data_IF_189722024082
#
_entry.id   IF_189722024082
#
_cell.length_a   1.000
_cell.length_b   1.000
_cell.length_c   1.000
_cell.angle_alpha   90.00
_cell.angle_beta   90.00
_cell.angle_gamma   90.00
#
_symmetry.space_group_name_H-M   'P 1'
#
loop_
_entity.id
_entity.type
_entity.pdbx_description
1 polymer ?
#
# COMPACT_ATOMS: atom_id res chain seq x y z
N UNK A 1 13.57 22.23 -13.10
CA UNK A 1 11.92 22.22 -13.72
C UNK A 1 11.48 22.78 -12.30
N UNK A 2 10.51 23.67 -12.54
CA UNK A 2 9.64 24.63 -11.62
C UNK A 2 8.19 23.77 -11.08
N UNK A 3 7.84 23.58 -9.94
CA UNK A 3 7.07 22.68 -9.40
C UNK A 3 5.57 23.98 -9.28
N UNK A 4 4.58 23.35 -9.91
CA UNK A 4 3.29 24.22 -9.49
C UNK A 4 2.83 24.77 -7.90
N UNK A 5 2.47 25.81 -8.13
CA UNK A 5 2.40 26.64 -6.77
C UNK A 5 1.00 26.67 -7.00
N UNK A 6 0.63 26.25 -5.58
CA UNK A 6 -1.23 26.18 -4.78
C UNK A 6 -1.06 27.95 -4.52
N UNK A 7 -2.42 28.78 -4.80
CA UNK A 7 -2.63 29.90 -4.92
C UNK A 7 -4.21 29.54 -3.18
N UNK A 8 -4.80 28.85 -3.91
CA UNK A 8 -5.87 28.60 -2.74
C UNK A 8 -6.33 27.41 -2.88
N UNK A 9 -7.11 26.51 -1.90
CA UNK A 9 -7.68 25.58 -1.78
C UNK A 9 -9.15 25.92 -1.12
N UNK A 10 -10.03 25.02 -1.46
CA UNK A 10 -11.53 24.86 -0.73
C UNK A 10 -12.11 23.49 -0.98
N UNK A 11 -12.44 23.30 0.35
CA UNK A 11 -13.56 21.97 0.54
C UNK A 11 -14.31 22.12 -0.21
N UNK A 12 -15.01 21.12 -0.89
CA UNK A 12 -16.00 20.97 -1.42
C UNK A 12 -16.94 20.15 -1.15
N UNK A 13 -16.21 18.52 -0.85
CA UNK A 13 -16.89 17.36 0.07
C UNK A 13 -16.20 16.79 1.58
N UNK A 14 -16.18 17.06 2.10
CA UNK A 14 -15.64 15.91 3.45
C UNK A 14 -16.81 14.85 3.70
N UNK A 15 -16.52 13.76 3.99
CA UNK A 15 -17.23 12.72 3.54
C UNK A 15 -16.58 11.49 4.15
N UNK A 16 -16.50 11.50 5.65
CA UNK A 16 -15.66 10.39 6.12
C UNK A 16 -14.76 10.92 6.77
N UNK A 17 -13.40 9.68 7.32
CA UNK A 17 -12.33 10.20 7.29
C UNK A 17 -11.51 9.44 5.81
N UNK A 18 -12.32 8.66 5.40
CA UNK A 18 -11.95 8.24 4.31
C UNK A 18 -11.63 9.08 2.94
N UNK A 19 -12.30 10.23 2.93
CA UNK A 19 -12.68 10.92 1.40
C UNK A 19 -12.43 12.50 1.70
N UNK A 20 -12.21 13.39 1.30
CA UNK A 20 -12.57 15.01 1.26
C UNK A 20 -11.80 15.26 -0.17
N UNK A 21 -12.34 16.13 -1.08
CA UNK A 21 -12.57 16.24 -2.07
C UNK A 21 -12.16 18.34 -1.89
N UNK A 22 -11.24 18.52 -2.79
CA UNK A 22 -10.97 20.31 -1.91
C UNK A 22 -11.09 21.04 -4.24
N UNK A 23 -11.45 22.22 -4.60
CA UNK A 23 -10.90 22.57 -5.50
C UNK A 23 -9.56 23.82 -4.98
N UNK A 24 -8.38 23.68 -5.96
CA UNK A 24 -7.30 24.11 -5.69
C UNK A 24 -7.32 24.88 -6.72
N UNK A 25 -7.28 26.54 -6.82
CA UNK A 25 -6.59 27.02 -8.02
C UNK A 25 -4.97 27.24 -7.92
N UNK A 26 -4.77 26.46 -8.56
CA UNK A 26 -2.85 26.29 -9.08
C UNK A 26 -2.50 27.20 -10.17
N UNK A 27 -0.96 28.04 -10.29
CA UNK A 27 -0.10 28.58 -11.04
C UNK A 27 1.33 27.55 -11.28
N UNK A 28 0.98 27.45 -12.64
CA UNK A 28 1.80 26.60 -13.57
C UNK A 28 3.38 27.79 -13.85
N UNK A 29 4.17 26.89 -14.30
CA UNK A 29 5.46 27.61 -14.00
C UNK A 29 5.77 28.92 -15.04
N UNK A 30 4.75 28.73 -16.74
CA UNK A 30 4.70 29.76 -17.22
C UNK A 30 4.03 31.15 -16.54
N UNK A 31 3.58 31.09 -15.81
CA UNK A 31 2.20 31.65 -15.23
C UNK A 31 0.81 31.27 -15.17
N UNK A 32 0.32 30.79 -16.39
CA UNK A 32 -1.05 30.21 -16.45
C UNK A 32 -1.60 30.05 -14.50
N UNK A 33 -2.76 30.14 -14.65
CA UNK A 33 -3.65 30.30 -13.57
C UNK A 33 -4.89 29.22 -14.05
N UNK A 34 -4.67 28.14 -13.38
CA UNK A 34 -6.18 26.73 -13.69
C UNK A 34 -6.78 26.67 -12.21
N UNK A 35 -7.99 27.49 -12.33
CA UNK A 35 -9.02 27.03 -11.52
C UNK A 35 -9.41 25.83 -11.21
N UNK A 36 -9.74 25.37 -10.26
CA UNK A 36 -10.64 24.35 -9.76
C UNK A 36 -10.16 23.18 -10.74
N UNK A 37 -9.08 23.10 -9.86
CA UNK A 37 -8.33 21.55 -10.16
C UNK A 37 -8.45 21.27 -8.96
N UNK A 38 -9.37 19.59 -9.39
CA UNK A 38 -9.54 18.45 -8.35
C UNK A 38 -8.73 18.18 -7.63
N UNK A 39 -8.68 18.16 -6.26
CA UNK A 39 -7.27 17.55 -5.45
C UNK A 39 -8.49 16.49 -4.32
N UNK A 40 -8.36 15.42 -4.50
CA UNK A 40 -8.85 14.48 -3.55
C UNK A 40 -8.02 13.69 -2.33
N UNK A 41 -8.07 13.49 -1.31
CA UNK A 41 -7.84 13.30 -0.09
C UNK A 41 -8.08 11.83 0.62
N UNK A 42 -7.36 10.89 0.40
CA UNK A 42 -7.20 9.71 0.85
C UNK A 42 -6.42 9.73 1.86
N UNK A 43 -6.92 8.46 3.33
CA UNK A 43 -5.95 7.92 3.79
C UNK A 43 -4.11 7.71 3.33
N UNK A 44 -3.31 7.53 3.83
CA UNK A 44 -2.35 7.20 3.68
C UNK A 44 -1.94 5.20 4.29
N UNK A 45 -1.34 4.72 3.93
CA UNK A 45 -1.32 3.41 3.94
C UNK A 45 0.18 2.69 4.13
N UNK A 46 0.04 1.64 4.26
CA UNK A 46 1.39 0.82 4.66
C UNK A 46 0.97 -0.74 3.67
N UNK A 47 1.70 -1.40 2.92
CA UNK A 47 1.83 -2.49 2.19
C UNK A 47 3.33 -3.16 2.70
N UNK A 48 3.03 -4.59 2.83
CA UNK A 48 4.20 -5.43 3.26
C UNK A 48 4.21 -6.44 2.36
N UNK A 49 5.44 -6.95 1.71
CA UNK A 49 5.94 -8.07 1.21
C UNK A 49 6.34 -8.80 2.41
N UNK A 50 6.25 -9.90 2.94
CA UNK A 50 5.79 -10.53 4.18
C UNK A 50 7.13 -12.30 3.79
N UNK A 51 8.49 -12.08 4.24
CA UNK A 51 9.39 -13.41 3.51
C UNK A 51 9.37 -14.03 4.79
N UNK A 52 8.69 -15.27 5.55
CA UNK A 52 8.46 -16.18 6.27
C UNK A 52 10.20 -16.50 6.31
N UNK A 53 10.63 -17.36 7.80
CA UNK A 53 12.12 -17.93 8.14
C UNK A 53 11.99 -19.13 7.23
N UNK A 54 11.21 -19.51 6.43
CA UNK A 54 10.87 -20.90 5.69
C UNK A 54 11.19 -20.49 4.10
N UNK A 55 11.43 -19.22 3.52
CA UNK A 55 11.29 -18.85 2.63
C UNK A 55 10.22 -18.54 1.66
N UNK A 56 9.12 -18.31 2.43
CA UNK A 56 7.49 -18.27 1.72
C UNK A 56 7.36 -16.84 1.71
N UNK A 57 6.33 -16.68 0.50
CA UNK A 57 5.76 -15.28 1.34
C UNK A 57 4.55 -15.53 1.71
N UNK A 58 3.93 -15.07 2.49
CA UNK A 58 2.72 -15.06 2.91
C UNK A 58 1.99 -13.78 1.82
N UNK A 59 0.73 -13.69 1.64
CA UNK A 59 0.09 -13.59 0.78
C UNK A 59 -1.64 -13.77 0.77
N UNK A 60 -2.24 -12.99 0.80
CA UNK A 60 -3.69 -13.33 0.74
C UNK A 60 -4.16 -13.85 -0.23
N UNK A 61 -5.78 -14.26 -0.36
CA UNK A 61 -6.67 -14.65 -2.06
C UNK A 61 -7.83 -14.19 -1.07
N UNK A 62 -8.27 -12.82 -1.89
CA UNK A 62 -9.40 -12.46 -1.33
C UNK A 62 -10.08 -11.36 -2.46
N UNK A 63 -10.95 -11.01 -2.26
CA UNK A 63 -11.89 -10.30 -3.19
C UNK A 63 -11.74 -8.88 -2.39
N UNK A 64 -12.00 -7.83 -3.28
CA UNK A 64 -12.28 -6.63 -3.15
C UNK A 64 -13.55 -5.98 -3.83
N UNK A 65 -14.41 -4.94 -3.24
CA UNK A 65 -15.64 -4.21 -4.36
C UNK A 65 -15.27 -3.91 -5.47
N UNK A 66 -13.87 -3.73 -5.86
CA UNK A 66 -13.59 -2.91 -7.36
C UNK A 66 -12.92 -3.58 -8.04
N UNK A 67 -12.76 -5.08 -7.55
CA UNK A 67 -12.17 -5.87 -8.57
C UNK A 67 -13.07 -6.87 -8.81
N UNK A 68 -12.76 -7.33 -10.44
CA UNK A 68 -14.17 -8.55 -10.76
C UNK A 68 -13.25 -9.90 -10.01
N UNK A 69 -13.83 -10.79 -9.59
CA UNK A 69 -13.62 -12.23 -9.02
C UNK A 69 -12.39 -11.69 -7.55
N UNK A 70 -11.47 -12.61 -7.58
CA UNK A 70 -10.21 -12.91 -6.62
C UNK A 70 -9.17 -12.04 -6.68
N UNK A 71 -8.21 -11.54 -5.91
CA UNK A 71 -6.59 -11.15 -6.23
C UNK A 71 -5.98 -12.08 -5.12
N UNK A 72 -4.61 -11.98 -5.48
CA UNK A 72 -3.77 -11.77 -4.49
C UNK A 72 -3.40 -10.72 -4.55
N UNK A 73 -3.57 -10.58 -2.96
CA UNK A 73 -3.10 -8.89 -2.13
C UNK A 73 -1.40 -9.67 -1.09
N UNK A 74 -0.94 -8.52 -0.45
CA UNK A 74 0.30 -8.34 0.17
C UNK A 74 -0.44 -7.94 1.77
N UNK A 75 -0.11 -8.35 2.76
CA UNK A 75 0.27 -7.43 3.51
C UNK A 75 -0.64 -6.24 4.01
N UNK A 76 -1.45 -5.39 4.80
CA UNK A 76 -1.33 -4.35 4.59
C UNK A 76 -2.28 -3.44 5.55
N UNK A 77 -2.48 -2.37 5.44
CA UNK A 77 -4.09 -1.54 5.84
C UNK A 77 -3.69 0.26 5.92
N UNK A 78 -4.73 1.02 6.53
CA UNK A 78 -4.66 2.01 6.90
C UNK A 78 -3.83 2.85 7.99
N UNK A 79 -2.62 3.58 7.79
CA UNK A 79 -2.34 4.05 9.08
C UNK A 79 -3.57 5.02 9.76
N UNK A 80 -3.42 4.64 11.38
CA UNK A 80 -3.97 5.43 12.27
C UNK A 80 -3.43 7.04 12.28
N UNK A 81 -4.01 7.86 12.80
CA UNK A 81 -4.01 9.70 12.65
C UNK A 81 -2.60 9.17 13.92
N UNK A 82 -1.32 10.20 13.63
CA UNK A 82 -0.28 10.09 13.97
C UNK A 82 0.60 8.84 13.89
N UNK A 83 0.52 7.95 13.35
CA UNK A 83 0.76 6.55 13.70
C UNK A 83 2.29 6.65 12.24
N UNK A 84 3.22 5.89 13.08
CA UNK A 84 4.51 6.31 12.24
C UNK A 84 4.57 4.70 11.16
N UNK A 85 4.64 5.11 9.75
CA UNK A 85 4.59 3.74 8.82
C UNK A 85 4.75 2.68 9.28
N UNK A 86 6.43 2.64 10.07
CA UNK A 86 6.42 0.89 10.25
C UNK A 86 6.08 0.67 11.50
N UNK A 87 5.67 1.25 12.37
CA UNK A 87 4.33 1.10 13.44
C UNK A 87 3.27 0.44 12.95
N UNK A 88 2.86 1.08 11.80
CA UNK A 88 1.63 0.47 10.90
C UNK A 88 2.00 -1.09 10.06
N UNK A 89 2.86 -0.58 10.01
CA UNK A 89 3.23 -2.20 8.99
C UNK A 89 3.34 -3.66 10.22
N UNK A 90 3.87 -3.04 11.26
CA UNK A 90 4.28 -4.16 12.38
C UNK A 90 2.82 -4.80 12.73
N UNK A 91 1.83 -3.81 13.22
CA UNK A 91 0.63 -3.91 13.87
C UNK A 91 -0.51 -4.64 12.74
N UNK A 92 -0.72 -4.11 10.75
CA UNK A 92 -0.90 -4.76 10.45
C UNK A 92 -0.27 -6.29 9.99
N UNK A 93 0.54 -6.70 10.21
CA UNK A 93 1.63 -8.25 9.63
C UNK A 93 1.01 -8.85 10.99
N UNK A 94 1.15 -8.18 12.40
CA UNK A 94 0.52 -9.05 13.12
C UNK A 94 -1.30 -9.33 13.50
N UNK A 95 -1.77 -8.09 13.59
CA UNK A 95 -3.31 -8.57 13.32
C UNK A 95 -3.85 -8.85 12.34
N UNK A 96 -3.35 -9.01 10.67
CA UNK A 96 -3.82 -9.79 9.69
C UNK A 96 -3.41 -11.15 10.12
N UNK A 97 -2.18 -11.71 10.55
CA UNK A 97 -1.63 -12.98 10.08
C UNK A 97 -1.72 -13.29 11.20
N UNK A 98 -1.17 -13.07 12.40
CA UNK A 98 -0.80 -13.66 13.59
C UNK A 98 1.21 -13.44 13.64
N UNK A 99 1.97 -13.17 12.45
CA UNK A 99 2.96 -12.88 11.81
C UNK A 99 4.24 -11.87 12.89
N UNK A 100 5.25 -11.85 13.16
CA UNK A 100 6.14 -10.86 13.54
C UNK A 100 7.14 -11.20 12.73
N UNK A 101 7.62 -10.21 12.34
CA UNK A 101 9.04 -10.30 11.78
C UNK A 101 10.37 -9.77 12.38
N UNK A 102 11.44 -10.06 12.58
CA UNK A 102 12.45 -9.60 13.11
C UNK A 102 13.61 -8.62 12.42
N UNK A 103 13.48 -8.57 10.96
CA UNK A 103 14.08 -7.68 9.81
C UNK A 103 13.22 -6.79 9.41
N UNK A 104 13.08 -5.94 8.61
CA UNK A 104 12.25 -5.16 7.34
C UNK A 104 13.37 -4.29 7.16
N UNK A 105 13.11 -3.85 5.71
CA UNK A 105 13.66 -3.26 4.66
C UNK A 105 12.42 -1.87 3.85
N UNK A 106 12.73 -0.82 4.34
CA UNK A 106 12.03 0.14 3.56
C UNK A 106 12.41 0.33 1.74
N UNK A 107 11.03 -0.37 1.55
CA UNK A 107 11.18 -0.36 -0.02
C UNK A 107 10.88 1.23 -0.42
N UNK A 108 10.36 1.69 -0.20
CA UNK A 108 10.38 3.41 -0.26
C UNK A 108 8.55 3.58 -0.16
N UNK A 109 8.38 4.82 -0.64
CA UNK A 109 7.31 5.44 -0.47
C UNK A 109 6.94 6.11 -1.49
N UNK A 110 5.61 6.04 -2.40
CA UNK A 110 4.83 6.19 -3.21
C UNK A 110 3.89 7.49 -3.24
N UNK A 111 3.81 8.15 -4.23
CA UNK A 111 2.38 8.99 -3.98
C UNK A 111 1.72 7.87 -4.74
N UNK A 112 0.20 7.53 -4.44
CA UNK A 112 -0.72 6.73 -5.41
C UNK A 112 -1.08 7.88 -6.37
N UNK A 113 -1.23 8.88 -6.40
CA UNK A 113 -1.82 10.30 -8.21
C UNK A 113 -0.98 11.10 -7.48
N UNK A 114 0.00 10.61 -9.19
CA UNK A 114 1.17 12.62 -9.22
C UNK A 114 0.18 13.89 -9.44
N UNK A 115 -0.97 13.73 -9.60
CA UNK A 115 -1.47 15.01 -9.72
C UNK A 115 -2.69 14.91 -8.55
N UNK A 116 -2.75 14.61 -7.69
CA UNK A 116 -3.78 14.62 -6.53
C UNK A 116 -3.57 13.64 -5.32
N UNK A 117 -4.35 14.38 -4.44
CA UNK A 117 -4.09 14.08 -3.13
C UNK A 117 -4.32 12.65 -2.69
N UNK A 118 -4.23 12.01 -3.51
CA UNK A 118 -4.26 10.33 -3.30
C UNK A 118 -3.68 10.11 -2.62
N UNK A 119 -3.56 9.41 -1.63
CA UNK A 119 -2.47 9.02 -0.49
C UNK A 119 -1.35 8.80 -0.91
N UNK A 120 -0.39 8.60 0.33
CA UNK A 120 1.17 7.98 0.24
C UNK A 120 0.79 6.96 0.80
N UNK A 121 1.54 5.43 0.10
CA UNK A 121 1.44 4.18 0.00
C UNK A 121 3.04 3.89 0.45
N UNK A 122 3.33 3.02 1.85
CA UNK A 122 4.59 3.16 2.19
C UNK A 122 4.64 1.65 2.21
N UNK A 123 5.86 1.39 1.49
CA UNK A 123 6.05 -0.38 1.25
C UNK A 123 7.30 -0.65 1.96
N UNK A 124 7.16 -1.80 2.47
CA UNK A 124 8.13 -2.63 3.54
C UNK A 124 8.27 -3.99 3.15
N UNK A 125 9.26 -4.47 3.42
CA UNK A 125 9.97 -5.68 3.07
C UNK A 125 10.45 -6.32 4.67
N UNK A 126 9.15 -7.36 5.10
CA UNK A 126 9.42 -7.77 6.22
C UNK A 126 10.09 -9.23 5.96
N UNK A 127 11.13 -10.01 6.90
CA UNK A 127 12.17 -10.72 6.33
C UNK A 127 12.53 -11.42 7.91
N UNK A 128 12.27 -13.20 7.89
CA UNK A 128 12.23 -14.15 8.76
C UNK A 128 10.92 -14.18 9.76
N UNK A 129 9.67 -13.62 8.81
CA UNK A 129 8.32 -13.87 9.80
C UNK A 129 7.95 -15.45 10.39
N UNK A 130 7.87 -15.09 11.38
CA UNK A 130 6.91 -16.56 12.19
C UNK A 130 5.96 -16.14 13.09
N UNK A 131 4.97 -17.27 12.75
CA UNK A 131 3.58 -16.78 13.61
C UNK A 131 4.14 -17.46 14.80
N UNK A 132 3.35 -16.11 15.61
CA UNK A 132 3.41 -15.24 17.41
C UNK A 132 1.86 -15.55 17.90
N UNK A 133 1.27 -15.52 17.03
CA UNK A 133 -0.37 -15.58 17.41
C UNK A 133 -1.07 -15.74 16.73
N UNK A 134 -2.55 -15.99 16.82
CA UNK A 134 -4.13 -16.21 15.87
C UNK A 134 -3.94 -14.85 15.69
N UNK A 135 -4.32 -14.46 14.70
CA UNK A 135 -4.73 -13.41 13.31
C UNK A 135 -6.17 -12.53 14.11
N UNK A 136 -6.33 -11.69 14.40
CA UNK A 136 -6.90 -10.58 15.14
C UNK A 136 -7.76 -9.67 13.97
N UNK A 137 -8.02 -10.04 12.80
CA UNK A 137 -8.45 -9.25 11.63
C UNK A 137 -9.94 -9.49 11.80
N UNK A 138 -10.43 -7.83 12.05
CA UNK A 138 -12.07 -7.42 11.68
C UNK A 138 -12.17 -7.08 10.38
N UNK A 139 -11.57 -8.04 9.22
CA UNK A 139 -11.35 -7.48 8.01
C UNK A 139 -13.05 -7.85 7.07
N UNK A 140 -13.78 -6.65 6.57
CA UNK A 140 -14.80 -7.16 5.87
C UNK A 140 -15.52 -7.93 5.00
N UNK A 141 -14.10 -8.08 3.88
CA UNK A 141 -14.17 -9.16 2.97
C UNK A 141 -13.57 -10.66 3.60
N UNK A 142 -14.19 -11.63 2.58
CA UNK A 142 -13.28 -13.30 3.18
C UNK A 142 -12.09 -13.09 2.35
N UNK A 143 -10.77 -13.78 3.31
CA UNK A 143 -9.78 -13.37 3.01
C UNK A 143 -9.32 -15.07 3.19
N UNK A 144 -8.12 -15.66 2.60
CA UNK A 144 -7.24 -16.94 2.63
C UNK A 144 -5.62 -16.28 2.84
N UNK A 145 -5.01 -17.12 4.09
CA UNK A 145 -3.78 -16.70 4.15
C UNK A 145 -3.05 -17.69 3.39
N UNK A 146 -2.15 -17.56 2.40
CA UNK A 146 -1.38 -18.49 1.31
C UNK A 146 0.13 -18.39 1.91
N UNK A 147 0.84 -19.29 1.49
CA UNK A 147 2.12 -19.16 2.15
C UNK A 147 2.87 -19.88 0.32
N UNK A 148 3.47 -18.93 0.01
CA UNK A 148 3.95 -18.73 -1.85
C UNK A 148 5.06 -18.76 -1.60
N UNK A 149 5.80 -19.84 -2.89
CA UNK A 149 7.17 -19.66 -2.83
C UNK A 149 7.42 -18.47 -3.89
N UNK A 150 8.88 -18.61 -4.28
CA UNK A 150 9.35 -16.98 -4.76
C UNK A 150 8.83 -17.43 -5.70
N UNK A 151 8.90 -18.47 -6.73
CA UNK A 151 8.47 -18.79 -8.18
C UNK A 151 7.01 -18.70 -8.66
N UNK A 152 6.30 -19.15 -7.26
CA UNK A 152 4.98 -18.89 -7.40
C UNK A 152 4.71 -16.99 -7.09
N UNK A 153 4.89 -16.29 -6.69
CA UNK A 153 4.88 -15.23 -6.65
C UNK A 153 5.55 -14.30 -7.98
N UNK A 154 6.52 -14.84 -8.55
CA UNK A 154 6.93 -14.29 -9.96
C UNK A 154 6.08 -14.46 -10.42
N UNK A 155 5.41 -16.13 -10.81
CA UNK A 155 4.07 -16.14 -11.74
C UNK A 155 2.86 -15.61 -11.34
N UNK A 156 2.42 -15.38 -10.52
CA UNK A 156 1.47 -14.56 -10.37
C UNK A 156 1.31 -13.15 -10.61
N UNK A 157 2.62 -12.43 -10.60
CA UNK A 157 2.89 -11.25 -10.44
C UNK A 157 3.21 -11.31 -11.98
N UNK A 158 3.37 -12.07 -12.84
CA UNK A 158 3.39 -12.14 -14.56
C UNK A 158 2.21 -12.33 -15.15
N UNK A 159 1.04 -13.08 -14.58
CA UNK A 159 0.42 -13.53 -14.77
C UNK A 159 -1.12 -12.16 -14.22
N UNK A 160 -0.48 -11.14 -13.84
CA UNK A 160 -1.47 -9.84 -13.25
C UNK A 160 -2.64 -10.36 -12.26
N UNK A 161 -2.29 -11.60 -11.59
CA UNK A 161 -3.10 -11.68 -10.16
C UNK A 161 -2.72 -11.16 -8.88
N UNK A 162 -2.23 -10.24 -8.81
CA UNK A 162 -2.18 -8.99 -7.72
C UNK A 162 -2.68 -7.65 -8.63
N UNK A 163 -4.01 -7.46 -8.71
CA UNK A 163 -4.75 -6.71 -9.49
C UNK A 163 -5.10 -5.36 -8.41
N UNK A 164 -4.36 -5.04 -7.60
CA UNK A 164 -4.36 -3.86 -7.03
C UNK A 164 -2.69 -3.59 -7.04
N UNK A 165 -2.28 -2.16 -7.86
CA UNK A 165 -1.12 -1.58 -8.29
C UNK A 165 -0.16 -1.83 -7.05
N UNK A 166 -0.64 -1.56 -5.79
CA UNK A 166 0.49 -1.22 -4.57
C UNK A 166 0.71 -2.38 -4.31
N UNK A 167 -0.16 -3.77 -4.48
CA UNK A 167 0.10 -5.11 -4.16
C UNK A 167 1.34 -5.74 -5.34
N UNK A 168 1.04 -5.48 -6.86
CA UNK A 168 1.96 -6.17 -7.40
C UNK A 168 3.22 -5.02 -7.16
N UNK A 169 3.39 -4.01 -6.76
CA UNK A 169 4.59 -2.82 -6.93
C UNK A 169 5.45 -3.30 -5.63
N UNK A 170 4.93 -3.24 -4.37
CA UNK A 170 5.80 -4.32 -3.18
C UNK A 170 6.24 -4.97 -3.10
N UNK A 171 5.26 -6.45 -4.11
CA UNK A 171 5.65 -7.70 -4.39
C UNK A 171 7.07 -7.45 -5.22
N UNK A 172 6.90 -7.01 -6.73
CA UNK A 172 8.15 -6.67 -7.47
C UNK A 172 9.11 -5.91 -6.71
N UNK A 173 8.89 -4.98 -5.67
CA UNK A 173 9.96 -4.25 -5.17
C UNK A 173 11.04 -4.92 -4.66
N UNK A 174 9.90 -6.21 -3.21
CA UNK A 174 10.71 -7.02 -2.22
C UNK A 174 11.61 -7.93 -3.18
N UNK A 175 11.01 -8.21 -4.33
CA UNK A 175 11.67 -9.52 -5.02
C UNK A 175 13.52 -8.95 -5.88
N UNK A 176 13.32 -7.66 -6.18
CA UNK A 176 14.05 -6.80 -6.58
C UNK A 176 15.20 -6.12 -5.58
N UNK A 177 14.69 -6.04 -4.19
CA UNK A 177 15.39 -5.48 -3.28
C UNK A 177 16.12 -7.27 -3.06
N UNK A 178 15.62 -8.26 -2.73
CA UNK A 178 16.39 -9.72 -2.64
C UNK A 178 17.22 -10.28 -3.72
N UNK A 179 17.25 -9.88 -5.15
CA UNK A 179 18.06 -10.15 -5.70
C UNK A 179 19.75 -9.38 -5.99
N UNK A 180 19.73 -8.38 -5.12
CA UNK A 180 20.81 -7.46 -4.70
C UNK A 180 21.99 -7.74 -3.51
N UNK A 181 20.80 -8.55 -2.73
CA UNK A 181 21.67 -9.45 -1.45
C UNK A 181 22.61 -10.80 -2.06
N UNK A 182 21.53 -11.47 -3.02
CA UNK A 182 22.37 -12.49 -3.61
C UNK A 182 23.78 -12.68 -4.30
#
# INVERSE_FOLDING_TARGET
MQSWKTISRRVILNHSKFLTVEDHTVELPEGRVISKWPWVITPDYVNVAVLTEDGEFLCFRQTKYAIAGTSLASVGGYLEPGEEPLAAAKRELLEETGYEAPEWADLGHYRVAGNRGVAMAYLFLARGARRVAEPDADDLEEQQLLRLSRAEVEAALAAGEFKVLAWATVMALALLHLDRED
#
